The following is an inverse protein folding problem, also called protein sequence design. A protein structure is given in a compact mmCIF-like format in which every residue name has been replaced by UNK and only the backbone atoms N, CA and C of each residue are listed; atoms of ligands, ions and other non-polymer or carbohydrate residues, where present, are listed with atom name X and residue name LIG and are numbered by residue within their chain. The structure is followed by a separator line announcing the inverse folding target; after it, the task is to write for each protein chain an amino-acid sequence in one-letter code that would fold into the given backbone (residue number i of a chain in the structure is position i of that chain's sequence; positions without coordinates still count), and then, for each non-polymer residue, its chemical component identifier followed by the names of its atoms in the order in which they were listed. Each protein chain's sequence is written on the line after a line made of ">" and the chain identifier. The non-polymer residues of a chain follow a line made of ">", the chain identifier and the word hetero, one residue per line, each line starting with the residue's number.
data_IF_733307744821
#
_entry.id   IF_733307744821
#
_cell.length_a   1.000
_cell.length_b   1.000
_cell.length_c   1.000
_cell.angle_alpha   90.00
_cell.angle_beta   90.00
_cell.angle_gamma   90.00
#
_symmetry.space_group_name_H-M   'P 1'
#
loop_
_entity.id
_entity.type
_entity.pdbx_description
1 polymer ?
#
# COMPACT_ATOMS: atom_id res chain seq x y z
N UNK A 1 9.35 41.37 -16.87
CA UNK A 1 10.28 40.43 -16.02
C UNK A 1 9.95 38.65 -16.05
N UNK A 2 10.18 37.65 -16.40
CA UNK A 2 9.87 36.46 -16.83
C UNK A 2 10.48 36.02 -14.98
N UNK A 3 9.10 35.68 -14.88
CA UNK A 3 8.97 34.89 -13.38
C UNK A 3 9.60 33.48 -13.58
N UNK A 4 10.62 33.65 -13.08
CA UNK A 4 11.63 32.19 -13.06
C UNK A 4 10.31 30.97 -12.54
N UNK A 5 10.23 30.27 -13.45
CA UNK A 5 9.60 29.32 -12.60
C UNK A 5 10.02 27.97 -11.78
N UNK A 6 10.03 27.59 -10.67
CA UNK A 6 10.53 27.00 -9.95
C UNK A 6 10.76 25.53 -10.37
N UNK A 7 11.77 25.03 -10.91
CA UNK A 7 12.14 23.05 -11.69
C UNK A 7 11.94 22.49 -10.33
N UNK A 8 11.71 21.16 -10.60
CA UNK A 8 11.87 20.11 -9.74
C UNK A 8 12.52 18.88 -10.50
N UNK A 9 13.49 18.06 -9.92
CA UNK A 9 13.22 16.89 -10.56
C UNK A 9 12.30 15.47 -10.42
N UNK A 10 12.40 15.10 -11.75
CA UNK A 10 10.64 14.22 -11.19
C UNK A 10 11.34 12.56 -12.36
N UNK A 11 10.96 11.71 -12.08
CA UNK A 11 11.19 10.31 -12.56
C UNK A 11 9.91 10.20 -13.08
N UNK A 12 9.85 10.58 -14.82
CA UNK A 12 8.66 10.83 -15.89
C UNK A 12 8.80 9.98 -17.03
N UNK A 13 7.71 9.90 -17.40
CA UNK A 13 7.49 8.99 -18.80
C UNK A 13 7.14 9.82 -20.30
N UNK A 14 7.54 9.96 -20.93
CA UNK A 14 7.51 10.51 -22.07
C UNK A 14 6.25 9.38 -23.21
N UNK A 15 6.03 8.68 -22.81
CA UNK A 15 5.26 7.66 -23.59
C UNK A 15 5.24 6.53 -22.47
N UNK A 16 3.89 5.77 -22.67
CA UNK A 16 3.90 4.20 -21.65
C UNK A 16 4.34 3.35 -22.41
N UNK A 17 4.98 2.15 -21.07
CA UNK A 17 5.68 1.11 -22.05
C UNK A 17 6.73 0.38 -21.00
N UNK A 18 7.75 0.00 -21.11
CA UNK A 18 8.75 -0.93 -20.54
C UNK A 18 9.09 0.17 -19.65
N UNK A 19 10.16 -0.13 -18.13
CA UNK A 19 10.98 0.45 -17.50
C UNK A 19 12.10 1.25 -17.78
N UNK A 20 12.49 1.13 -18.73
CA UNK A 20 13.61 2.10 -20.12
C UNK A 20 12.83 3.59 -20.07
N UNK A 21 11.40 3.82 -20.44
CA UNK A 21 11.01 4.76 -20.25
C UNK A 21 10.72 5.72 -19.50
N UNK A 22 11.22 5.40 -18.01
CA UNK A 22 11.14 6.11 -16.69
C UNK A 22 12.28 6.63 -16.37
N UNK A 23 12.61 8.06 -16.90
CA UNK A 23 13.58 8.66 -16.54
C UNK A 23 13.19 10.03 -15.86
N UNK A 24 14.57 10.26 -15.51
CA UNK A 24 14.56 12.00 -14.07
C UNK A 24 14.73 12.42 -15.93
N UNK A 25 13.69 13.69 -15.28
CA UNK A 25 13.62 15.27 -15.66
C UNK A 25 13.48 16.13 -14.82
N UNK A 26 14.12 17.42 -16.05
CA UNK A 26 13.57 18.85 -14.88
C UNK A 26 12.32 19.20 -15.65
N UNK A 27 11.12 19.45 -14.19
CA UNK A 27 9.83 19.79 -14.61
C UNK A 27 9.67 20.87 -13.82
N UNK A 28 8.77 21.81 -14.39
CA UNK A 28 7.76 22.81 -13.54
C UNK A 28 7.65 22.14 -11.91
N UNK A 29 7.47 23.04 -11.08
CA UNK A 29 7.07 22.70 -10.03
C UNK A 29 5.18 22.66 -10.34
N UNK A 30 4.50 22.00 -10.00
CA UNK A 30 3.23 22.14 -9.18
C UNK A 30 2.43 22.80 -9.20
N UNK A 31 1.34 24.22 -9.08
CA UNK A 31 0.93 25.24 -8.34
C UNK A 31 -0.40 24.57 -7.84
N UNK A 32 -0.71 24.07 -6.62
CA UNK A 32 -1.66 23.36 -5.95
C UNK A 32 -3.18 24.41 -6.46
N UNK A 33 -4.12 23.83 -6.58
CA UNK A 33 -5.24 24.79 -6.47
C UNK A 33 -6.19 24.88 -5.57
N UNK A 34 -7.18 25.32 -5.44
CA UNK A 34 -7.61 26.12 -4.22
C UNK A 34 -7.64 24.76 -2.75
N UNK A 35 -7.99 24.01 -3.20
CA UNK A 35 -8.48 22.26 -2.22
C UNK A 35 -7.36 21.51 -2.18
N UNK A 36 -6.39 22.14 -2.69
CA UNK A 36 -4.89 20.93 -2.66
C UNK A 36 -3.54 21.67 -2.12
N UNK A 37 -2.71 20.51 -1.50
CA UNK A 37 -1.64 20.29 -0.67
C UNK A 37 -0.16 20.46 -1.71
N UNK A 38 0.96 21.24 -1.57
CA UNK A 38 1.96 21.20 -2.57
C UNK A 38 2.59 20.24 -1.51
N UNK A 39 2.95 19.46 -1.61
CA UNK A 39 4.12 18.69 -0.46
C UNK A 39 5.58 18.22 -1.24
N UNK A 40 6.38 18.79 -0.44
CA UNK A 40 7.97 18.83 -0.75
C UNK A 40 8.07 16.81 -0.07
N UNK A 41 8.37 15.94 -1.00
CA UNK A 41 8.23 14.69 -1.03
C UNK A 41 9.71 14.54 -0.43
N UNK A 42 9.63 13.79 0.67
CA UNK A 42 11.01 13.21 0.97
C UNK A 42 10.78 11.95 0.87
N UNK A 43 10.08 11.10 0.88
CA UNK A 43 9.54 9.59 0.65
C UNK A 43 8.60 9.45 -0.19
N UNK A 44 8.59 8.09 -1.50
CA UNK A 44 7.52 7.73 -2.15
C UNK A 44 7.57 6.34 -2.24
N UNK A 45 6.22 5.89 -1.91
CA UNK A 45 6.36 3.98 -2.14
C UNK A 45 6.56 3.85 -4.07
N UNK A 46 6.90 2.29 -3.96
CA UNK A 46 7.10 1.95 -4.80
C UNK A 46 6.59 0.46 -4.49
N UNK A 47 4.63 0.03 -5.07
CA UNK A 47 4.25 -0.63 -5.48
C UNK A 47 4.09 -1.61 -7.38
N UNK A 48 3.84 -2.61 -6.53
CA UNK A 48 3.35 -3.87 -7.37
C UNK A 48 2.05 -3.59 -8.66
N UNK A 49 1.48 -2.13 -8.67
CA UNK A 49 0.90 -1.18 -9.43
C UNK A 49 1.43 -0.44 -10.05
N UNK A 50 2.46 0.12 -9.46
CA UNK A 50 3.27 1.05 -10.83
C UNK A 50 3.72 0.64 -11.64
N UNK A 51 4.49 -0.45 -12.35
CA UNK A 51 4.20 -1.03 -13.66
C UNK A 51 3.02 -0.94 -14.16
N UNK A 52 1.79 -1.55 -14.02
CA UNK A 52 0.28 -1.42 -14.51
C UNK A 52 0.21 0.30 -15.05
N UNK A 53 0.80 0.71 -13.93
CA UNK A 53 0.54 2.59 -14.11
C UNK A 53 1.51 3.12 -15.36
N UNK A 54 2.81 2.46 -15.05
CA UNK A 54 3.55 2.98 -16.28
C UNK A 54 3.46 2.44 -17.64
N UNK A 55 2.98 1.51 -17.64
CA UNK A 55 2.47 0.91 -19.03
C UNK A 55 1.03 1.17 -19.50
N UNK A 56 0.27 2.03 -18.95
CA UNK A 56 -0.93 2.30 -19.12
C UNK A 56 -1.90 1.67 -19.23
N UNK A 57 -2.04 0.40 -18.39
CA UNK A 57 -3.10 -0.42 -18.12
C UNK A 57 -3.71 0.70 -17.07
N UNK A 58 -3.97 1.34 -16.16
CA UNK A 58 -4.69 2.02 -15.47
C UNK A 58 -4.97 3.45 -16.29
N UNK A 59 -4.37 3.69 -17.30
CA UNK A 59 -5.26 4.95 -17.68
C UNK A 59 -6.23 3.84 -18.67
N UNK A 60 -6.33 3.19 -19.14
CA UNK A 60 -7.09 2.18 -19.95
C UNK A 60 -8.01 1.63 -18.99
N UNK A 61 -7.96 1.29 -17.83
CA UNK A 61 -9.26 0.73 -16.50
C UNK A 61 -10.18 2.08 -16.54
N UNK A 62 -9.52 3.30 -16.01
CA UNK A 62 -10.12 4.26 -15.52
C UNK A 62 -10.96 5.13 -16.61
N UNK A 63 -10.31 4.78 -17.75
CA UNK A 63 -10.81 5.63 -19.02
C UNK A 63 -9.82 7.29 -18.83
N UNK A 64 -8.57 7.43 -18.37
CA UNK A 64 -7.84 8.47 -18.07
C UNK A 64 -6.95 8.69 -19.00
N UNK A 65 -6.80 9.74 -19.53
CA UNK A 65 -5.60 10.32 -20.87
C UNK A 65 -4.71 11.34 -19.93
N UNK A 66 -3.23 10.90 -18.84
CA UNK A 66 -2.65 11.82 -18.72
C UNK A 66 -1.81 12.21 -19.57
N UNK A 67 -1.55 13.76 -19.40
CA UNK A 67 -0.69 14.52 -20.27
C UNK A 67 0.95 13.84 -19.88
N UNK A 68 1.49 14.01 -21.33
CA UNK A 68 3.24 13.73 -21.23
C UNK A 68 4.11 15.19 -20.78
N UNK A 69 4.94 14.91 -20.09
CA UNK A 69 5.91 13.58 -19.67
C UNK A 69 5.00 13.63 -18.52
N UNK A 70 4.39 12.50 -17.95
CA UNK A 70 3.65 12.00 -16.91
C UNK A 70 4.29 11.35 -15.55
N UNK A 71 4.67 11.57 -14.92
CA UNK A 71 5.21 11.47 -13.42
C UNK A 71 4.46 10.56 -12.48
N UNK A 72 4.99 9.34 -12.66
CA UNK A 72 4.32 8.36 -11.71
C UNK A 72 4.10 8.71 -10.25
N UNK A 73 3.73 7.33 -9.44
CA UNK A 73 3.97 7.14 -8.27
C UNK A 73 2.43 7.58 -7.18
N UNK A 74 1.84 6.88 -6.63
CA UNK A 74 0.71 7.11 -5.87
C UNK A 74 0.56 7.22 -4.90
N UNK A 75 1.52 7.21 -3.99
CA UNK A 75 1.85 7.19 -2.56
C UNK A 75 2.71 7.93 -2.06
N UNK A 76 3.25 8.74 -1.09
CA UNK A 76 4.13 10.03 -0.34
C UNK A 76 3.94 10.32 0.56
N UNK A 77 5.03 10.84 1.30
CA UNK A 77 5.41 12.12 2.59
C UNK A 77 5.84 12.80 2.22
N UNK A 78 6.04 13.66 3.39
CA UNK A 78 7.07 14.64 3.54
C UNK A 78 6.56 15.94 3.87
N UNK A 79 7.12 17.36 3.82
CA UNK A 79 7.13 18.66 4.18
C UNK A 79 5.55 19.25 3.68
N UNK A 80 4.78 19.85 3.78
CA UNK A 80 3.75 20.72 3.33
C UNK A 80 4.21 21.91 2.50
N UNK A 81 4.86 22.13 1.58
CA UNK A 81 5.18 23.53 1.03
C UNK A 81 4.51 24.81 0.68
N UNK A 82 3.55 24.19 0.32
CA UNK A 82 1.89 25.40 0.11
C UNK A 82 1.18 24.76 0.45
N UNK A 83 -0.43 25.46 0.66
CA UNK A 83 -1.74 25.01 0.65
C UNK A 83 -2.36 26.00 -0.22
N UNK A 84 -3.74 25.63 -0.90
CA UNK A 84 -4.15 26.34 -1.77
C UNK A 84 -5.63 27.23 -0.47
N UNK A 85 -6.33 27.86 -1.02
CA UNK A 85 -6.85 29.04 -0.63
C UNK A 85 -8.04 28.31 0.48
N UNK A 86 -8.45 27.28 0.15
CA UNK A 86 -9.48 26.64 0.59
C UNK A 86 -8.95 25.56 1.67
N UNK A 87 -7.83 25.37 1.90
CA UNK A 87 -7.10 24.56 2.65
C UNK A 87 -7.06 25.03 4.49
N UNK A 88 -7.54 24.93 4.94
CA UNK A 88 -7.97 25.16 7.07
C UNK A 88 -6.78 24.37 7.50
N UNK A 89 -6.59 22.74 7.32
CA UNK A 89 -6.05 21.66 8.40
C UNK A 89 -4.89 21.97 7.98
N UNK A 90 -3.61 22.35 7.43
CA UNK A 90 -2.62 22.33 6.95
C UNK A 90 -2.01 23.68 6.93
N UNK A 91 -0.84 23.59 7.12
CA UNK A 91 0.07 25.03 6.96
C UNK A 91 1.42 24.37 6.40
N UNK A 92 2.23 25.62 5.87
CA UNK A 92 3.51 25.17 5.52
C UNK A 92 4.63 24.80 6.66
N UNK A 93 5.52 23.87 6.01
CA UNK A 93 6.34 23.15 7.51
C UNK A 93 5.50 21.97 8.56
N UNK A 94 4.00 21.50 7.69
CA UNK A 94 3.79 20.47 8.28
C UNK A 94 4.37 19.13 7.98
N UNK A 95 4.05 18.10 8.42
CA UNK A 95 4.52 17.07 7.86
C UNK A 95 3.44 15.79 7.84
N UNK A 96 3.14 15.46 6.38
CA UNK A 96 2.27 15.00 6.34
C UNK A 96 2.09 13.87 4.98
N UNK A 97 1.68 12.86 5.08
CA UNK A 97 1.80 11.41 3.70
C UNK A 97 0.10 11.68 3.14
N UNK A 98 0.17 10.82 2.09
CA UNK A 98 -0.43 11.60 1.02
C UNK A 98 -0.77 9.71 0.25
N UNK A 99 -2.32 9.88 -0.73
CA UNK A 99 -2.69 8.57 -1.61
C UNK A 99 -2.99 9.37 -2.67
N UNK A 100 -2.79 9.13 -3.68
CA UNK A 100 -3.89 9.98 -5.18
C UNK A 100 -2.88 8.64 -6.04
N UNK A 101 -3.87 8.36 -6.63
CA UNK A 101 -4.44 7.07 -7.99
C UNK A 101 -4.40 8.09 -9.02
N UNK A 102 -3.78 7.71 -9.94
CA UNK A 102 -3.72 8.70 -11.17
C UNK A 102 -3.69 10.23 -11.25
N UNK A 103 -2.98 10.62 -10.77
CA UNK A 103 -2.79 12.01 -10.05
C UNK A 103 -2.48 12.75 -11.61
N UNK A 104 -3.20 13.62 -12.13
CA UNK A 104 -3.17 14.46 -13.73
C UNK A 104 -2.45 15.66 -13.02
N UNK A 105 -1.45 16.06 -11.99
CA UNK A 105 -0.68 16.75 -12.00
C UNK A 105 0.63 16.03 -11.50
N UNK A 106 0.72 14.79 -11.97
CA UNK A 106 2.29 14.05 -11.52
C UNK A 106 1.63 13.68 -10.11
N UNK A 107 2.32 12.55 -9.85
CA UNK A 107 2.54 11.32 -8.65
C UNK A 107 3.84 12.03 -8.29
N UNK A 108 3.98 11.19 -6.90
CA UNK A 108 4.89 11.06 -6.08
C UNK A 108 6.63 11.02 -6.63
N UNK A 109 7.00 10.41 -7.80
CA UNK A 109 8.21 10.06 -8.10
C UNK A 109 8.91 11.52 -8.21
N UNK A 110 8.62 12.38 -7.88
CA UNK A 110 9.03 13.78 -7.86
C UNK A 110 9.69 14.59 -6.49
N UNK A 111 10.82 15.60 -6.24
CA UNK A 111 10.82 16.46 -5.30
C UNK A 111 9.21 17.34 -4.70
N UNK A 112 8.75 17.47 -5.89
CA UNK A 112 7.17 17.90 -5.13
C UNK A 112 5.79 17.60 -5.78
N UNK A 113 4.88 17.13 -5.44
CA UNK A 113 3.64 16.79 -5.98
C UNK A 113 2.18 17.67 -5.34
N UNK A 114 1.47 17.63 -5.93
CA UNK A 114 0.13 18.29 -5.42
C UNK A 114 -0.59 17.18 -5.64
N UNK A 115 -1.55 17.45 -3.92
CA UNK A 115 -2.72 16.52 -3.73
C UNK A 115 -3.59 17.12 -3.31
N UNK A 116 -4.73 16.81 -3.44
CA UNK A 116 -6.50 17.06 -3.06
C UNK A 116 -6.22 16.91 -1.47
N UNK A 117 -6.49 17.79 -0.68
CA UNK A 117 -6.44 17.99 1.04
C UNK A 117 -6.89 16.95 1.69
N UNK A 118 -8.27 16.29 0.67
CA UNK A 118 -8.83 15.11 1.52
C UNK A 118 -8.37 13.96 1.68
N UNK A 119 -7.12 13.74 0.48
CA UNK A 119 -6.43 12.33 0.73
C UNK A 119 -4.81 12.95 1.32
N UNK A 120 -4.88 13.91 1.85
CA UNK A 120 -3.56 14.12 2.83
C UNK A 120 -3.91 13.92 4.34
N UNK A 121 -3.34 13.51 5.14
CA UNK A 121 -3.07 13.20 6.77
C UNK A 121 -1.69 13.72 6.94
N UNK A 122 -1.71 14.27 8.50
CA UNK A 122 -0.59 14.70 9.35
C UNK A 122 -0.20 12.75 9.80
N UNK A 123 1.24 13.02 9.24
CA UNK A 123 2.18 11.97 9.69
C UNK A 123 1.69 11.17 11.27
N UNK A 124 1.34 9.91 11.84
CA UNK A 124 1.01 9.62 13.21
C UNK A 124 2.73 8.99 13.21
N UNK A 125 2.75 10.34 14.70
CA UNK A 125 3.63 10.35 15.82
C UNK A 125 4.71 8.83 15.71
N UNK A 126 4.40 7.66 15.52
CA UNK A 126 4.80 6.67 15.88
C UNK A 126 5.94 6.19 14.55
N UNK A 127 5.44 7.13 13.73
CA UNK A 127 5.88 6.87 12.23
C UNK A 127 7.06 7.28 11.64
N UNK A 128 8.50 7.28 11.16
CA UNK A 128 8.99 8.03 10.46
C UNK A 128 8.13 8.49 8.80
N UNK A 129 8.99 9.81 8.71
CA UNK A 129 8.69 10.24 7.13
C UNK A 129 9.17 9.29 6.06
N UNK A 130 9.81 8.28 5.90
CA UNK A 130 10.20 6.99 5.12
C UNK A 130 8.88 6.20 5.16
N UNK A 131 8.55 5.71 6.32
CA UNK A 131 7.55 5.08 7.07
C UNK A 131 6.45 5.55 6.24
N UNK A 132 5.72 6.45 6.64
CA UNK A 132 4.56 7.37 6.00
C UNK A 132 4.82 6.97 4.67
N UNK A 133 5.55 7.20 3.64
CA UNK A 133 5.42 7.85 2.55
C UNK A 133 5.45 6.44 1.39
N UNK A 134 5.61 5.59 1.95
CA UNK A 134 5.35 4.39 1.68
C UNK A 134 4.12 3.13 2.03
N UNK A 135 3.54 4.08 2.67
CA UNK A 135 2.26 2.41 3.53
C UNK A 135 1.02 3.23 3.01
N UNK A 136 0.66 4.36 2.65
CA UNK A 136 -0.80 4.59 2.18
C UNK A 136 -1.69 4.10 1.55
N UNK A 137 -1.52 3.44 0.61
CA UNK A 137 -2.04 2.54 -0.27
C UNK A 137 -2.45 0.95 0.23
N UNK A 138 -1.28 0.38 0.77
CA UNK A 138 -1.20 -1.03 1.05
C UNK A 138 -2.10 -0.82 2.58
N UNK A 139 -1.74 0.35 3.37
CA UNK A 139 -2.56 -0.04 4.69
C UNK A 139 -3.62 0.07 4.56
N UNK A 140 -4.55 1.70 3.26
CA UNK A 140 -5.88 1.44 3.23
C UNK A 140 -6.59 0.38 2.36
N UNK A 141 -5.83 -0.05 1.56
CA UNK A 141 -5.86 -1.77 1.43
C UNK A 141 -6.83 -2.67 2.44
N UNK A 142 -5.25 -2.87 3.64
CA UNK A 142 -5.29 -4.19 4.68
C UNK A 142 -6.62 -3.48 5.39
N UNK A 143 -7.07 -2.16 5.88
CA UNK A 143 -8.03 -1.54 6.41
C UNK A 143 -8.97 -2.10 5.82
N UNK A 144 -9.11 -1.69 4.38
CA UNK A 144 -10.51 -1.90 3.56
C UNK A 144 -10.99 -3.27 3.78
N UNK A 145 -10.22 -4.10 2.96
CA UNK A 145 -10.18 -5.66 3.37
C UNK A 145 -11.09 -6.01 4.44
N UNK A 146 -10.24 -5.65 5.89
CA UNK A 146 -10.67 -6.30 7.53
C UNK A 146 -11.78 -5.36 7.98
N UNK A 147 -12.01 -4.23 7.26
CA UNK A 147 -13.09 -3.69 8.23
C UNK A 147 -14.32 -3.93 7.21
N UNK A 148 -14.30 -3.58 6.20
CA UNK A 148 -15.51 -2.88 5.21
C UNK A 148 -15.60 -4.66 4.54
N UNK A 149 -14.96 -5.13 4.34
CA UNK A 149 -15.33 -6.45 3.28
C UNK A 149 -15.42 -7.80 4.03
N UNK A 150 -14.13 -7.92 5.04
CA UNK A 150 -14.02 -8.74 6.14
C UNK A 150 -15.38 -8.37 7.33
N UNK A 151 -15.68 -7.47 7.76
CA UNK A 151 -16.66 -6.76 8.86
C UNK A 151 -15.71 -7.53 9.96
N UNK A 152 -14.64 -7.74 9.99
CA UNK A 152 -13.60 -7.99 11.28
C UNK A 152 -13.95 -7.84 12.35
N UNK A 153 -13.92 -9.22 13.66
CA UNK A 153 -14.52 -8.79 15.33
C UNK A 153 -13.67 -8.93 16.06
N UNK A 154 -13.50 -8.38 17.02
CA UNK A 154 -12.57 -8.58 17.88
C UNK A 154 -13.01 -10.30 18.21
N UNK A 155 -11.77 -11.15 19.09
CA UNK A 155 -11.95 -12.43 18.70
C UNK A 155 -11.84 -13.78 18.12
N UNK A 156 -12.17 -13.15 16.52
CA UNK A 156 -12.19 -14.19 15.03
C UNK A 156 -11.02 -14.26 15.32
N UNK A 157 -10.81 -15.06 14.17
CA UNK A 157 -9.62 -15.75 13.70
C UNK A 157 -9.70 -15.40 12.07
N UNK A 158 -8.85 -14.57 11.64
CA UNK A 158 -7.84 -14.41 10.67
C UNK A 158 -6.84 -15.36 9.88
N UNK A 159 -7.12 -15.32 8.90
CA UNK A 159 -5.39 -15.66 8.20
C UNK A 159 -5.14 -14.80 7.41
N UNK A 160 -4.24 -14.05 7.45
CA UNK A 160 -3.06 -12.99 7.01
C UNK A 160 -2.25 -13.96 5.78
N UNK A 161 -2.35 -14.13 4.49
CA UNK A 161 -1.96 -15.26 3.26
C UNK A 161 -1.23 -13.73 2.36
N UNK A 162 -0.22 -14.12 2.51
CA UNK A 162 1.26 -13.18 1.95
C UNK A 162 1.77 -12.20 2.91
N UNK A 163 1.74 -12.74 4.18
CA UNK A 163 2.31 -11.60 5.33
C UNK A 163 3.36 -11.47 5.42
N UNK A 164 3.93 -11.46 4.53
CA UNK A 164 5.45 -10.52 4.44
C UNK A 164 5.62 -9.66 3.61
N UNK A 165 4.74 -9.36 2.58
CA UNK A 165 4.31 -8.70 1.46
C UNK A 165 3.81 -7.23 2.12
N UNK A 166 3.88 -6.10 0.97
CA UNK A 166 3.62 -5.21 1.69
C UNK A 166 1.90 -4.85 1.88
N UNK A 167 1.00 -5.39 1.58
CA UNK A 167 -0.22 -5.20 2.49
C UNK A 167 -0.47 -6.21 3.40
N UNK A 168 0.15 -7.33 3.40
CA UNK A 168 -0.03 -8.35 4.07
C UNK A 168 0.75 -8.48 5.79
N UNK A 169 1.99 -7.57 5.88
CA UNK A 169 2.29 -7.43 6.92
C UNK A 169 1.81 -5.97 7.46
N UNK A 170 1.58 -4.95 7.00
CA UNK A 170 0.41 -3.93 7.65
C UNK A 170 -0.96 -4.89 8.06
N UNK A 171 -1.39 -5.34 7.42
CA UNK A 171 -2.89 -5.82 7.80
C UNK A 171 -2.49 -6.49 9.41
N UNK A 172 -1.91 -7.72 8.75
CA UNK A 172 -1.77 -8.51 10.31
C UNK A 172 -1.31 -7.69 11.79
N UNK A 173 -1.12 -6.39 11.58
CA UNK A 173 -0.71 -5.50 12.87
C UNK A 173 -2.23 -5.12 13.18
N UNK A 174 -2.60 -4.32 12.25
CA UNK A 174 -3.82 -3.46 12.13
C UNK A 174 -5.08 -4.71 12.28
N UNK A 175 -5.12 -5.73 12.18
CA UNK A 175 -6.28 -6.89 12.46
C UNK A 175 -6.07 -7.26 14.07
N UNK A 176 -4.97 -7.27 14.27
CA UNK A 176 -4.32 -7.15 15.75
C UNK A 176 -4.40 -6.02 16.30
N UNK A 177 -4.62 -4.99 16.32
CA UNK A 177 -5.15 -3.65 16.90
C UNK A 177 -6.87 -3.73 17.26
N UNK A 178 -7.24 -4.47 15.93
CA UNK A 178 -8.79 -4.74 16.08
C UNK A 178 -8.94 -5.64 16.83
N UNK A 179 -8.40 -6.49 17.71
CA UNK A 179 -8.54 -7.57 18.50
C UNK A 179 -8.63 -9.16 17.71
N UNK A 180 -8.31 -9.40 16.65
CA UNK A 180 -8.57 -10.53 16.48
C UNK A 180 -7.18 -11.56 16.54
N UNK A 181 -7.37 -12.92 16.31
CA UNK A 181 -6.44 -13.72 16.19
C UNK A 181 -5.54 -13.96 15.30
N UNK A 182 -4.64 -13.75 15.06
CA UNK A 182 -3.95 -13.94 13.54
C UNK A 182 -3.46 -14.80 13.20
N UNK A 183 -3.54 -15.81 12.08
CA UNK A 183 -2.25 -16.90 11.26
C UNK A 183 -2.13 -16.16 10.45
N UNK A 184 -0.73 -16.14 10.41
CA UNK A 184 0.23 -15.38 8.89
C UNK A 184 0.39 -16.56 8.07
N UNK A 185 0.25 -16.30 6.85
CA UNK A 185 0.79 -16.96 5.70
C UNK A 185 1.83 -16.50 5.14
N UNK A 186 3.32 -16.55 5.60
CA UNK A 186 4.35 -15.94 4.73
C UNK A 186 5.60 -16.46 4.11
N UNK A 187 5.78 -16.32 3.00
CA UNK A 187 6.75 -16.91 1.82
C UNK A 187 8.39 -16.72 2.21
N UNK A 188 9.36 -18.50 2.70
CA UNK A 188 10.24 -18.10 2.79
C UNK A 188 10.47 -18.23 4.75
N UNK A 189 11.46 -18.29 5.06
CA UNK A 189 11.69 -18.14 6.77
C UNK A 189 11.96 -16.66 7.02
N UNK A 190 12.20 -15.68 6.32
CA UNK A 190 12.75 -14.31 7.01
C UNK A 190 11.23 -13.71 6.86
N UNK A 191 10.13 -14.17 5.57
CA UNK A 191 9.04 -13.81 6.42
C UNK A 191 8.03 -14.61 7.29
N UNK A 192 8.55 -15.45 7.59
CA UNK A 192 8.02 -15.96 8.47
C UNK A 192 8.20 -15.29 9.85
N UNK A 193 9.68 -15.15 10.13
CA UNK A 193 10.32 -14.38 11.46
C UNK A 193 9.76 -12.49 11.36
N UNK A 194 9.68 -12.26 10.29
CA UNK A 194 8.88 -11.20 10.13
C UNK A 194 7.41 -11.31 10.53
N UNK A 195 6.56 -11.63 10.08
CA UNK A 195 5.57 -11.97 10.37
C UNK A 195 4.96 -12.56 12.43
N UNK A 196 6.13 -13.08 12.98
CA UNK A 196 6.35 -13.63 14.27
C UNK A 196 6.71 -12.16 14.85
N UNK A 197 7.37 -11.40 14.51
CA UNK A 197 8.29 -9.97 14.83
C UNK A 197 6.47 -9.10 15.05
N UNK A 198 6.24 -8.92 14.11
CA UNK A 198 5.04 -8.38 14.29
C UNK A 198 3.96 -8.78 14.94
N UNK A 199 3.54 -9.28 15.53
CA UNK A 199 2.78 -9.97 16.46
C UNK A 199 1.49 -11.11 16.35
N UNK A 200 1.94 -11.99 14.75
CA UNK A 200 1.00 -13.07 14.48
C UNK A 200 0.73 -14.39 15.72
N UNK A 201 -0.01 -14.57 15.88
CA UNK A 201 -0.60 -15.92 16.74
C UNK A 201 0.07 -17.06 16.42
N UNK A 202 -0.04 -17.43 15.32
CA UNK A 202 0.44 -18.21 14.67
C UNK A 202 1.02 -18.54 12.92
N UNK A 203 2.27 -18.90 12.55
CA UNK A 203 2.93 -18.84 11.44
C UNK A 203 2.97 -19.68 10.86
N UNK A 204 3.10 -19.66 9.67
CA UNK A 204 3.26 -20.87 8.73
C UNK A 204 4.10 -20.63 7.23
N UNK A 205 5.01 -21.07 6.93
CA UNK A 205 5.74 -20.88 5.93
C UNK A 205 5.24 -21.55 4.34
N UNK A 206 4.62 -20.82 4.00
CA UNK A 206 3.69 -21.19 2.41
C UNK A 206 5.03 -21.96 1.83
N UNK A 207 5.49 -21.75 1.21
CA UNK A 207 6.69 -22.85 0.58
C UNK A 207 7.28 -24.47 1.03
N UNK A 208 6.86 -23.98 2.45
CA UNK A 208 7.37 -25.63 3.43
C UNK A 208 6.87 -26.38 4.26
N UNK A 209 5.76 -25.82 4.15
CA UNK A 209 4.31 -26.53 5.79
C UNK A 209 3.55 -26.87 4.57
N UNK A 210 2.84 -27.46 5.50
CA UNK A 210 0.95 -27.97 5.28
C UNK A 210 0.46 -26.84 5.72
N UNK A 211 0.22 -25.78 5.12
CA UNK A 211 -0.53 -24.64 5.29
C UNK A 211 -1.79 -24.46 5.78
N UNK A 212 -2.57 -25.82 5.76
CA UNK A 212 -4.44 -26.67 5.89
C UNK A 212 -4.17 -26.91 7.51
N UNK A 213 -3.13 -27.81 7.68
CA UNK A 213 -3.14 -28.69 8.92
C UNK A 213 -2.46 -27.70 9.89
N UNK A 214 -1.70 -26.87 9.45
CA UNK A 214 -1.21 -25.95 10.16
C UNK A 214 -2.63 -24.72 10.90
N UNK A 215 -3.06 -24.33 9.91
CA UNK A 215 -4.40 -23.57 10.35
C UNK A 215 -5.70 -24.01 10.96
N UNK A 216 -5.87 -25.65 10.90
CA UNK A 216 -6.85 -26.47 11.88
C UNK A 216 -6.36 -26.52 13.01
N UNK A 217 -4.44 -26.75 13.53
CA UNK A 217 -3.92 -26.58 14.65
C UNK A 217 -4.52 -25.34 15.36
N UNK A 218 -4.39 -23.69 14.68
CA UNK A 218 -4.34 -22.97 15.24
C UNK A 218 -6.05 -22.51 15.25
N UNK A 219 -6.97 -22.73 14.65
CA UNK A 219 -8.03 -23.42 14.66
C UNK A 219 -9.27 -24.57 14.39
N UNK A 220 -9.12 -25.49 15.31
CA UNK A 220 -9.81 -26.38 14.98
C UNK A 220 -11.37 -26.21 14.51
N UNK A 221 -11.81 -25.45 14.63
CA UNK A 221 -13.49 -25.09 14.22
C UNK A 221 -13.44 -24.42 12.72
N UNK A 222 -12.26 -24.14 12.29
CA UNK A 222 -11.91 -23.13 11.55
C UNK A 222 -11.98 -21.85 11.48
N UNK A 223 -11.38 -21.04 10.51
CA UNK A 223 -11.17 -19.68 10.23
C UNK A 223 -12.26 -19.19 9.99
N UNK A 224 -12.40 -17.93 10.57
CA UNK A 224 -13.62 -16.98 10.41
C UNK A 224 -13.75 -16.03 9.36
N UNK A 225 -12.20 -15.52 9.06
CA UNK A 225 -11.89 -14.77 7.83
C UNK A 225 -10.52 -15.12 7.45
N UNK A 226 -10.43 -14.46 5.91
CA UNK A 226 -9.01 -14.64 5.32
C UNK A 226 -8.83 -13.49 4.62
N UNK A 227 -7.69 -12.77 4.97
CA UNK A 227 -7.32 -11.36 4.09
C UNK A 227 -6.02 -12.07 2.95
N UNK A 228 -6.54 -12.32 1.47
CA UNK A 228 -5.32 -12.94 0.26
C UNK A 228 -5.00 -11.93 -0.35
N UNK A 229 -3.19 -12.39 -0.33
CA UNK A 229 -2.55 -11.06 -0.83
C UNK A 229 -1.64 -11.60 -2.29
N UNK A 230 -1.95 -12.70 -2.24
CA UNK A 230 -1.17 -13.51 -3.00
C UNK A 230 -2.11 -15.15 -3.39
N UNK A 231 -2.08 -14.95 -4.56
CA UNK A 231 -2.80 -16.58 -5.70
C UNK A 231 -2.18 -17.93 -5.13
N UNK A 232 -2.57 -18.49 -5.98
CA UNK A 232 -1.67 -20.15 -5.89
C UNK A 232 -2.21 -21.44 -5.54
N UNK A 233 -1.94 -22.38 -5.62
CA UNK A 233 -2.32 -23.89 -5.09
C UNK A 233 -2.04 -23.51 -3.47
N UNK A 234 -1.10 -22.90 -3.36
CA UNK A 234 -1.29 -23.07 -1.36
C UNK A 234 -2.55 -22.28 -0.77
N UNK A 235 -2.88 -21.26 -1.23
CA UNK A 235 -3.64 -20.14 -1.07
C UNK A 235 -5.35 -21.02 -1.08
N UNK A 236 -5.38 -22.02 -2.00
CA UNK A 236 -6.50 -22.82 -1.96
C UNK A 236 -6.49 -23.76 -1.36
N UNK A 237 -5.52 -24.15 -0.47
CA UNK A 237 -5.01 -25.32 0.09
C UNK A 237 -5.36 -24.52 1.75
N UNK A 238 -5.31 -23.48 1.57
CA UNK A 238 -4.92 -22.76 3.15
C UNK A 238 -6.22 -22.65 3.16
N UNK A 239 -7.48 -22.19 2.09
CA UNK A 239 -8.65 -22.00 2.26
C UNK A 239 -9.65 -22.86 2.82
N UNK A 240 -9.24 -24.47 2.86
CA UNK A 240 -10.16 -25.50 3.11
C UNK A 240 -10.12 -25.13 4.69
N UNK A 241 -9.39 -24.92 5.61
CA UNK A 241 -9.55 -24.53 6.56
C UNK A 241 -10.55 -23.37 7.26
N UNK A 242 -11.36 -22.86 6.41
CA UNK A 242 -12.11 -21.77 6.63
C UNK A 242 -13.37 -22.58 7.13
N UNK A 243 -14.07 -21.77 7.97
CA UNK A 243 -15.64 -22.22 8.58
C UNK A 243 -16.11 -22.20 6.83
N UNK A 244 -17.48 -22.88 7.06
CA UNK A 244 -18.73 -23.26 5.83
C UNK A 244 -19.49 -21.35 5.78
N UNK A 245 -19.50 -20.71 6.78
CA UNK A 245 -19.62 -19.50 6.27
C UNK A 245 -18.35 -18.33 6.83
N UNK A 246 -16.88 -18.66 6.08
CA UNK A 246 -16.02 -18.18 6.48
C UNK A 246 -16.07 -16.89 5.49
N UNK A 247 -15.40 -15.67 5.69
CA UNK A 247 -15.62 -14.70 5.05
C UNK A 247 -13.96 -14.52 4.04
N UNK A 248 -13.64 -14.11 2.85
CA UNK A 248 -12.59 -14.03 2.31
C UNK A 248 -12.77 -12.87 1.48
N UNK A 249 -11.36 -11.87 1.88
CA UNK A 249 -11.40 -10.69 1.13
C UNK A 249 -9.86 -11.08 0.40
N UNK A 250 -9.83 -10.16 -1.25
CA UNK A 250 -8.47 -10.03 -1.69
C UNK A 250 -8.46 -8.93 -2.76
N UNK A 251 -7.36 -7.78 -2.81
CA UNK A 251 -7.66 -6.94 -3.35
C UNK A 251 -7.35 -7.42 -5.37
N UNK A 252 -7.67 -6.19 -6.00
CA UNK A 252 -7.73 -6.68 -7.41
C UNK A 252 -6.21 -6.75 -7.58
N UNK A 253 -6.19 -7.74 -9.01
CA UNK A 253 -4.24 -7.80 -9.07
C UNK A 253 -3.77 -8.96 -8.68
N UNK A 254 -4.78 -9.85 -7.41
CA UNK A 254 -4.17 -10.89 -6.99
C UNK A 254 -4.52 -12.01 -7.99
N UNK A 255 -3.71 -12.80 -8.55
CA UNK A 255 -3.85 -13.87 -9.63
C UNK A 255 -2.99 -15.03 -8.97
N UNK A 256 -3.82 -16.46 -9.17
CA UNK A 256 -4.84 -16.45 -10.02
C UNK A 256 -5.65 -16.06 -8.48
N UNK A 257 -7.24 -15.49 -9.07
CA UNK A 257 -8.17 -15.21 -8.61
C UNK A 257 -8.20 -16.59 -7.11
N UNK A 258 -8.72 -16.15 -5.52
CA UNK A 258 -8.54 -16.95 -4.76
C UNK A 258 -9.83 -18.28 -5.51
N UNK A 259 -9.99 -19.24 -4.87
CA UNK A 259 -10.73 -20.32 -4.78
C UNK A 259 -11.32 -20.83 -3.17
N UNK A 260 -12.52 -20.40 -2.90
CA UNK A 260 -12.41 -20.88 -1.27
C UNK A 260 -13.14 -22.53 -1.51
N UNK A 261 -13.87 -23.31 -0.64
CA UNK A 261 -15.20 -24.22 -0.39
C UNK A 261 -16.08 -23.23 -0.57
N UNK A 262 -17.01 -24.36 -0.86
CA UNK A 262 -18.56 -24.12 -0.95
C UNK A 262 -19.14 -23.45 0.16
N UNK A 263 -20.10 -22.69 0.64
CA UNK A 263 -20.52 -21.73 1.65
C UNK A 263 -19.80 -20.33 2.11
N UNK A 264 -18.27 -20.43 1.68
CA UNK A 264 -17.50 -19.15 1.82
C UNK A 264 -17.60 -17.88 1.29
N UNK A 265 -17.86 -16.65 1.53
CA UNK A 265 -17.98 -15.60 1.46
C UNK A 265 -16.81 -15.16 0.63
N UNK A 266 -16.47 -15.13 -0.91
CA UNK A 266 -14.81 -14.40 -1.45
C UNK A 266 -15.83 -13.48 -2.43
N UNK A 267 -14.79 -12.19 -2.11
CA UNK A 267 -14.71 -10.95 -2.60
C UNK A 267 -13.61 -10.18 -2.81
N UNK A 268 -13.95 -9.45 -4.00
CA UNK A 268 -12.09 -8.58 -4.47
C UNK A 268 -12.65 -7.12 -4.11
N UNK A 269 -11.88 -6.59 -3.90
CA UNK A 269 -11.72 -5.25 -3.89
C UNK A 269 -10.40 -4.42 -4.20
N UNK A 270 -10.85 -3.03 -4.76
CA UNK A 270 -9.96 -1.67 -4.84
C UNK A 270 -9.70 -0.98 -3.56
N UNK A 271 -8.74 -0.52 -3.44
CA UNK A 271 -8.40 0.98 -2.85
C UNK A 271 -9.40 2.19 -3.21
N UNK A 272 -10.11 2.61 -2.06
CA UNK A 272 -10.85 4.05 -2.55
C UNK A 272 -10.66 4.59 -0.76
N UNK A 273 -9.75 5.74 -0.99
CA UNK A 273 -9.19 6.32 -0.09
C UNK A 273 -10.48 7.31 0.66
N UNK A 274 -10.64 7.75 1.68
CA UNK A 274 -11.97 8.47 2.11
C UNK A 274 -11.44 9.09 3.39
N UNK A 275 -11.36 10.01 3.60
CA UNK A 275 -11.14 11.09 4.69
C UNK A 275 -11.08 10.00 6.11
N UNK A 276 -12.73 9.46 6.37
CA UNK A 276 -12.87 8.40 7.19
C UNK A 276 -12.06 7.33 7.70
N UNK A 277 -11.48 6.93 6.14
CA UNK A 277 -10.69 5.58 6.47
C UNK A 277 -9.19 6.04 6.92
N UNK A 278 -8.63 7.14 6.56
CA UNK A 278 -7.56 7.77 6.81
C UNK A 278 -7.03 7.61 8.08
N UNK A 279 -8.28 8.91 8.95
CA UNK A 279 -8.49 9.06 10.30
C UNK A 279 -8.41 7.44 10.88
N UNK A 280 -9.52 6.79 10.38
CA UNK A 280 -9.60 5.26 11.09
C UNK A 280 -8.13 4.59 11.27
N UNK A 281 -7.21 4.58 10.06
CA UNK A 281 -6.05 3.74 9.96
C UNK A 281 -5.11 4.78 10.78
N UNK A 282 -5.29 6.37 11.13
CA UNK A 282 -3.92 6.93 11.65
C UNK A 282 -4.58 6.13 13.48
N UNK A 283 -5.83 6.36 13.73
CA UNK A 283 -6.07 5.85 15.27
C UNK A 283 -5.55 4.40 15.46
N UNK A 284 -5.70 3.43 14.47
CA UNK A 284 -5.40 2.12 15.15
C UNK A 284 -3.60 2.06 14.90
N UNK A 285 -3.03 2.73 14.18
CA UNK A 285 -1.21 3.02 14.31
C UNK A 285 -1.17 3.76 15.40
N UNK A 286 -1.77 4.98 16.14
CA UNK A 286 -1.49 5.24 16.91
C UNK A 286 -1.82 4.75 18.28
N UNK A 287 -2.87 3.56 18.10
CA UNK A 287 -2.91 2.66 19.26
C UNK A 287 -2.26 1.61 19.87
N UNK A 288 -0.94 1.59 19.23
CA UNK A 288 0.07 1.13 19.73
C UNK A 288 1.39 0.79 18.78
N UNK A 289 2.41 -0.12 18.84
CA UNK A 289 3.02 -0.57 18.67
C UNK A 289 2.97 -0.85 16.76
N UNK A 290 3.55 -0.05 15.52
CA UNK A 290 2.93 -0.21 14.43
C UNK A 290 4.42 -0.13 13.91
N UNK A 291 5.04 -0.91 12.82
CA UNK A 291 5.95 -1.20 11.77
C UNK A 291 5.52 -0.98 10.26
N UNK A 292 6.31 -0.28 9.56
CA UNK A 292 6.63 -0.07 7.87
C UNK A 292 7.47 -0.81 7.84
N UNK A 293 7.68 -2.03 7.75
CA UNK A 293 9.28 -2.76 7.24
C UNK A 293 9.48 -2.16 5.56
N UNK A 294 10.60 -1.45 5.72
CA UNK A 294 11.05 -0.86 4.40
C UNK A 294 12.56 -1.67 3.70
N UNK A 295 11.92 -2.53 3.09
CA UNK A 295 12.97 -3.44 2.38
C UNK A 295 14.26 -2.45 1.55
N UNK A 296 14.09 -1.70 0.61
CA UNK A 296 15.35 -0.81 0.22
C UNK A 296 14.32 0.63 -0.14
N UNK A 297 15.21 1.51 -0.09
CA UNK A 297 15.18 2.92 -0.75
C UNK A 297 16.36 3.00 -1.62
N UNK A 298 15.75 3.48 -2.78
CA UNK A 298 16.04 4.51 -4.04
C UNK A 298 16.58 5.60 -4.03
N UNK A 299 17.68 6.23 -4.78
CA UNK A 299 17.33 7.34 -5.04
C UNK A 299 16.82 7.40 -6.39
N UNK A 300 15.97 9.05 -6.06
CA UNK A 300 14.96 9.39 -7.33
C UNK A 300 15.97 8.46 -8.86
N UNK A 301 17.00 8.83 -9.37
CA UNK A 301 17.41 8.61 -10.57
C UNK A 301 17.92 6.92 -10.63
N UNK A 302 17.50 6.41 -9.68
CA UNK A 302 17.06 5.02 -9.80
C UNK A 302 15.86 4.20 -9.69
N UNK A 303 15.04 5.36 -9.86
CA UNK A 303 13.47 5.03 -9.85
C UNK A 303 13.23 3.27 -10.71
N UNK A 304 13.93 3.19 -11.90
CA UNK A 304 13.94 2.26 -12.73
C UNK A 304 14.37 1.14 -12.45
N UNK A 305 15.44 1.04 -11.55
CA UNK A 305 15.74 -0.02 -11.24
C UNK A 305 15.17 -0.32 -9.53
N UNK A 306 14.90 0.38 -8.96
CA UNK A 306 13.24 0.23 -8.20
C UNK A 306 11.68 -0.59 -8.31
N UNK A 307 11.80 -0.23 -9.68
CA UNK A 307 10.77 -1.18 -10.65
C UNK A 307 11.17 -2.03 -11.08
N UNK A 308 12.58 -2.85 -11.28
CA UNK A 308 12.88 -3.89 -11.45
C UNK A 308 13.01 -4.96 -10.38
N UNK A 309 13.35 -4.51 -8.84
CA UNK A 309 13.44 -4.98 -7.59
C UNK A 309 12.02 -5.30 -7.44
N UNK A 310 10.43 -4.87 -7.83
CA UNK A 310 9.60 -5.82 -7.49
C UNK A 310 9.37 -7.04 -8.24
N UNK A 311 10.08 -7.42 -9.60
CA UNK A 311 10.18 -8.77 -10.04
C UNK A 311 10.98 -9.98 -8.84
N UNK A 312 11.51 -9.39 -8.06
CA UNK A 312 12.43 -10.02 -6.83
C UNK A 312 11.81 -10.42 -5.61
N UNK A 313 12.44 -10.95 -4.75
CA UNK A 313 12.07 -11.35 -3.43
C UNK A 313 12.56 -10.48 -2.32
N UNK A 314 11.53 -9.65 -2.01
CA UNK A 314 11.65 -8.66 -1.24
C UNK A 314 10.36 -8.54 0.20
N UNK A 315 10.47 -8.19 1.66
CA UNK A 315 9.74 -8.18 2.55
C UNK A 315 9.25 -7.13 2.53
N UNK A 316 8.14 -6.51 2.97
CA UNK A 316 7.59 -5.25 3.61
C UNK A 316 7.41 -4.24 2.12
N UNK A 317 7.78 -3.19 1.95
CA UNK A 317 7.61 -1.87 0.79
C UNK A 317 9.00 -1.72 0.36
N UNK A 318 9.14 -1.10 -1.15
CA UNK A 318 10.10 -0.67 -1.28
C UNK A 318 10.00 1.61 -1.27
N UNK A 319 11.13 1.75 -1.27
CA UNK A 319 10.80 3.51 -1.11
C UNK A 319 11.61 4.28 -1.91
N UNK A 320 11.23 5.25 -2.70
CA UNK A 320 12.01 6.01 -3.05
C UNK A 320 12.34 7.36 -2.23
N UNK A 321 13.46 8.00 -2.47
CA UNK A 321 13.59 8.93 -1.72
C UNK A 321 13.95 10.36 -2.71
N UNK A 322 13.27 11.08 -3.19
CA UNK A 322 13.46 12.17 -4.39
C UNK A 322 14.56 13.28 -4.21
N UNK A 323 14.64 13.40 -2.70
CA UNK A 323 15.62 14.46 -2.49
C UNK A 323 16.83 13.97 -2.13
#
# INVERSE_FOLDING_TARGET
>A
MSVKRLTMRAAALDRFGGVENLQVKQLPVPEPGPDEVLLRVESAGVGVWDPFEREGEFAKMFGATPSFPYVLGSEGAGTVAAVGTRVHRFKEGNHAYALALINPKGGFYAEYAVVKADNVSPIPKKLSIEQAGVMPSDALAALRGLDELLQLKKGESLMVFGAGGGIGHLALQLAKRMGARVFAVASGDDGVALAKRLGADAVANGRKDDVEAAARAFTPNGLDAALITAGGETTVRALRAMKSDGRVAYPNGVMPAPKAPSGVKVQNYNVEPSPQQIEKLNRLIESGPFEVHVARTFPLDKAADAHRELDKHYLGKLALRPQ
#
